data_IF_339831978629
#
_entry.id   IF_339831978629
#
_cell.length_a   1.000
_cell.length_b   1.000
_cell.length_c   1.000
_cell.angle_alpha   90.00
_cell.angle_beta   90.00
_cell.angle_gamma   90.00
#
_symmetry.space_group_name_H-M   'P 1'
#
loop_
_entity.id
_entity.type
_entity.pdbx_description
1 polymer ?
#
# COMPACT_ATOMS: atom_id res chain seq x y z
N UNK A 1 33.73 13.80 -10.86
CA UNK A 1 34.91 13.47 -10.17
C UNK A 1 34.53 14.47 -9.24
N UNK A 2 34.47 13.75 -7.54
CA UNK A 2 34.74 12.30 -7.00
C UNK A 2 33.51 11.81 -6.28
N UNK A 3 34.40 10.26 -6.34
CA UNK A 3 33.39 9.29 -4.78
C UNK A 3 34.44 9.60 -4.04
N UNK A 4 33.80 9.60 -2.87
CA UNK A 4 34.18 9.38 -1.27
C UNK A 4 32.99 8.19 -1.43
N UNK A 5 34.12 7.28 -1.62
CA UNK A 5 33.91 5.77 -0.53
C UNK A 5 34.43 5.46 0.33
N UNK A 6 34.51 5.76 1.37
CA UNK A 6 35.17 5.55 2.90
C UNK A 6 35.33 3.65 2.29
N UNK A 7 36.43 3.29 2.65
CA UNK A 7 37.04 2.11 2.10
C UNK A 7 36.53 0.83 3.20
N UNK A 8 37.44 1.34 4.61
CA UNK A 8 37.24 0.55 5.61
C UNK A 8 36.18 0.24 6.52
N UNK A 9 34.99 0.89 6.13
CA UNK A 9 33.45 0.26 6.42
C UNK A 9 32.64 -0.84 5.84
N UNK A 10 33.30 -0.88 4.41
CA UNK A 10 32.62 -1.96 3.59
C UNK A 10 33.13 -3.54 3.57
N UNK A 11 34.42 -3.33 4.10
CA UNK A 11 35.09 -4.66 4.81
C UNK A 11 34.48 -5.26 6.16
N UNK A 12 34.25 -4.54 6.72
CA UNK A 12 33.53 -4.91 8.66
C UNK A 12 32.36 -5.19 8.16
N UNK A 13 31.33 -4.36 7.19
CA UNK A 13 30.21 -5.38 6.50
C UNK A 13 29.88 -5.78 6.18
N UNK A 14 30.61 -6.54 5.10
CA UNK A 14 30.96 -8.04 4.69
C UNK A 14 31.30 -9.23 5.30
N UNK A 15 31.93 -8.62 6.86
CA UNK A 15 31.99 -9.72 7.57
C UNK A 15 31.56 -10.49 8.72
N UNK A 16 30.66 -8.78 8.44
CA UNK A 16 29.19 -9.08 9.53
C UNK A 16 27.75 -9.95 8.75
N UNK A 17 28.03 -10.15 7.45
CA UNK A 17 27.23 -10.65 6.38
C UNK A 17 27.74 -12.25 6.39
N UNK A 18 28.89 -12.44 6.74
CA UNK A 18 29.30 -13.57 6.40
C UNK A 18 28.65 -14.56 7.85
N UNK A 19 28.48 -13.99 8.91
CA UNK A 19 28.33 -14.81 10.01
C UNK A 19 26.57 -15.59 9.31
N UNK A 20 26.38 -16.93 9.98
CA UNK A 20 24.94 -17.30 9.79
C UNK A 20 24.36 -16.66 10.13
N UNK A 21 22.73 -16.45 10.55
CA UNK A 21 22.10 -15.66 11.53
C UNK A 21 21.35 -17.12 11.66
N UNK A 22 21.52 -17.50 13.68
CA UNK A 22 20.92 -18.66 14.17
C UNK A 22 19.30 -18.38 13.55
N UNK A 23 19.28 -19.71 12.99
CA UNK A 23 17.86 -19.95 12.74
C UNK A 23 17.10 -20.61 14.10
N UNK A 24 16.02 -19.52 14.45
CA UNK A 24 15.45 -19.83 14.84
C UNK A 24 14.03 -21.04 14.74
N UNK A 25 13.72 -22.14 15.37
CA UNK A 25 12.56 -23.03 14.98
C UNK A 25 11.20 -22.45 14.86
N UNK A 26 10.60 -23.24 13.77
CA UNK A 26 8.96 -22.36 13.05
C UNK A 26 8.63 -22.78 14.38
N UNK A 27 7.64 -21.81 14.67
CA UNK A 27 6.07 -21.85 14.77
C UNK A 27 4.65 -22.68 14.25
N UNK A 28 3.60 -22.99 15.23
CA UNK A 28 2.65 -22.95 14.33
C UNK A 28 2.14 -21.85 14.01
N UNK A 29 1.83 -20.98 13.83
CA UNK A 29 1.53 -20.07 13.32
C UNK A 29 2.35 -19.48 12.46
N UNK A 30 3.69 -19.94 11.58
CA UNK A 30 4.94 -19.36 11.08
C UNK A 30 4.37 -20.49 9.69
N UNK A 31 4.15 -21.86 10.37
CA UNK A 31 3.58 -22.75 9.25
C UNK A 31 2.04 -22.17 9.06
N UNK A 32 1.46 -21.56 9.54
CA UNK A 32 -0.28 -21.52 9.13
C UNK A 32 -0.09 -20.30 7.97
N UNK A 33 1.11 -19.19 8.04
CA UNK A 33 1.37 -18.53 7.26
C UNK A 33 1.87 -18.75 5.83
N UNK A 34 2.86 -20.11 5.95
CA UNK A 34 3.40 -20.12 5.04
C UNK A 34 2.86 -21.13 4.05
N UNK A 35 1.49 -21.49 4.97
CA UNK A 35 0.41 -22.25 4.35
C UNK A 35 -1.04 -21.45 3.23
N UNK A 36 -0.80 -20.58 3.97
CA UNK A 36 -1.41 -19.19 2.82
C UNK A 36 -0.68 -18.73 1.48
N UNK A 37 0.15 -18.76 1.84
CA UNK A 37 0.94 -18.27 0.60
C UNK A 37 1.07 -19.09 -0.21
N UNK A 38 1.19 -20.57 0.06
CA UNK A 38 2.39 -21.56 -0.69
C UNK A 38 1.39 -23.04 -1.01
N UNK A 39 0.48 -22.90 -2.02
CA UNK A 39 -0.45 -24.08 -2.45
C UNK A 39 -0.69 -25.31 -2.06
N UNK A 40 -1.45 -25.73 -0.77
CA UNK A 40 -1.56 -26.96 0.23
C UNK A 40 -2.55 -27.68 -0.81
N UNK A 41 -2.26 -28.62 -0.85
CA UNK A 41 -3.05 -30.01 -0.90
C UNK A 41 -4.43 -30.30 -0.22
N UNK A 42 -5.68 -30.86 -1.11
CA UNK A 42 -6.43 -31.19 0.11
C UNK A 42 -6.64 -31.79 1.62
N UNK A 43 -5.32 -32.85 1.37
CA UNK A 43 -5.41 -33.61 2.55
C UNK A 43 -4.87 -32.89 3.96
N UNK A 44 -3.85 -31.90 3.39
CA UNK A 44 -3.15 -30.91 4.04
C UNK A 44 -4.52 -30.40 4.82
N UNK A 45 -5.60 -29.62 3.96
CA UNK A 45 -6.31 -28.94 4.26
C UNK A 45 -7.59 -29.29 5.01
N UNK A 46 -7.66 -30.40 4.70
CA UNK A 46 -8.10 -31.10 6.04
C UNK A 46 -7.88 -31.50 7.21
N UNK A 47 -6.96 -31.42 7.51
CA UNK A 47 -5.87 -31.94 8.75
C UNK A 47 -6.17 -30.02 9.45
N UNK A 48 -5.34 -29.36 8.44
CA UNK A 48 -5.85 -28.26 9.08
C UNK A 48 -6.79 -27.67 9.50
N UNK A 49 -7.72 -27.68 8.94
CA UNK A 49 -9.07 -27.53 9.43
C UNK A 49 -9.10 -28.02 10.63
N UNK A 50 -9.36 -29.37 10.69
CA UNK A 50 -9.56 -30.28 11.84
C UNK A 50 -8.85 -29.59 13.80
N UNK A 51 -7.51 -29.25 13.03
CA UNK A 51 -6.46 -28.51 14.32
C UNK A 51 -7.44 -27.26 14.48
N UNK A 52 -7.67 -26.58 13.35
CA UNK A 52 -7.98 -25.01 14.11
C UNK A 52 -9.60 -25.04 14.66
N UNK A 53 -10.38 -25.79 14.61
CA UNK A 53 -11.95 -26.54 15.07
C UNK A 53 -11.34 -27.13 16.12
N UNK A 54 -10.23 -27.70 16.65
CA UNK A 54 -10.08 -28.21 17.79
C UNK A 54 -9.35 -27.24 18.84
N UNK A 55 -9.08 -26.34 18.41
CA UNK A 55 -8.44 -24.93 19.35
C UNK A 55 -9.11 -23.38 19.25
N UNK A 56 -10.50 -23.32 18.67
CA UNK A 56 -11.33 -22.67 19.05
C UNK A 56 -11.25 -21.70 18.08
N UNK A 57 -10.71 -21.61 16.51
CA UNK A 57 -10.28 -20.60 16.13
C UNK A 57 -11.18 -20.57 14.55
N UNK A 58 -11.48 -19.30 13.94
CA UNK A 58 -12.18 -18.98 12.29
C UNK A 58 -10.87 -18.45 11.47
N UNK A 59 -10.98 -18.76 10.09
CA UNK A 59 -10.66 -18.47 9.20
C UNK A 59 -11.62 -17.47 8.41
N UNK A 60 -11.18 -15.79 8.13
CA UNK A 60 -11.27 -14.70 7.58
C UNK A 60 -12.65 -14.04 8.09
N UNK A 61 -12.50 -12.32 7.52
CA UNK A 61 -12.70 -11.82 6.36
C UNK A 61 -11.85 -10.07 6.46
N UNK A 62 -12.09 -9.16 5.61
CA UNK A 62 -11.94 -8.64 4.63
C UNK A 62 -11.16 -6.74 5.45
N UNK A 63 -9.82 -6.51 5.42
CA UNK A 63 -9.25 -6.15 6.45
C UNK A 63 -9.27 -4.60 7.09
N UNK A 64 -9.74 -3.52 6.27
CA UNK A 64 -10.18 -2.30 6.97
C UNK A 64 -11.25 -1.93 7.64
N UNK A 65 -12.69 -2.58 7.07
CA UNK A 65 -14.23 -2.63 7.36
C UNK A 65 -14.21 -3.70 8.69
N UNK A 66 -13.19 -4.68 8.67
CA UNK A 66 -12.97 -5.72 10.20
C UNK A 66 -12.58 -4.99 11.23
N UNK A 67 -11.09 -4.58 10.36
CA UNK A 67 -10.02 -3.99 11.71
C UNK A 67 -11.19 -1.92 12.66
N UNK A 68 -11.80 -1.88 11.47
CA UNK A 68 -12.84 -0.66 12.43
C UNK A 68 -14.32 -1.08 12.99
N UNK A 69 -14.07 -2.17 12.73
CA UNK A 69 -15.36 -3.14 13.48
C UNK A 69 -14.90 -3.77 14.61
N UNK A 70 -13.77 -4.54 14.40
CA UNK A 70 -13.14 -4.74 15.78
C UNK A 70 -12.56 -4.10 16.58
N UNK A 71 -12.44 -2.66 16.37
CA UNK A 71 -11.48 -1.52 17.35
C UNK A 71 -12.73 -0.84 17.57
N UNK A 72 -13.94 -0.25 17.15
CA UNK A 72 -14.58 0.64 18.10
C UNK A 72 -14.13 1.65 17.61
N UNK A 73 -13.05 2.29 16.62
CA UNK A 73 -12.14 3.11 16.12
C UNK A 73 -13.26 4.18 14.61
N UNK A 74 -13.35 5.27 15.11
CA UNK A 74 -13.67 5.95 14.53
C UNK A 74 -12.39 6.35 12.53
N UNK A 75 -12.80 6.06 11.38
CA UNK A 75 -12.11 6.58 10.35
C UNK A 75 -11.01 7.69 10.42
N UNK A 76 -11.04 8.41 11.47
CA UNK A 76 -10.17 9.38 11.78
C UNK A 76 -9.01 9.14 12.99
N UNK A 77 -9.16 8.14 13.53
CA UNK A 77 -8.53 7.68 14.46
C UNK A 77 -7.26 6.57 14.24
N UNK A 78 -6.33 6.53 14.78
CA UNK A 78 -5.22 5.45 14.37
C UNK A 78 -5.38 4.02 14.66
N UNK A 79 -5.89 3.76 13.97
CA UNK A 79 -6.11 1.99 15.13
C UNK A 79 -4.51 1.24 15.37
N UNK A 80 -3.40 2.19 15.32
CA UNK A 80 -1.99 1.53 15.90
C UNK A 80 -1.93 2.04 17.14
N UNK A 81 -2.29 3.27 17.87
CA UNK A 81 -1.68 4.73 18.96
C UNK A 81 -2.99 5.17 18.92
N UNK A 82 -4.34 5.25 18.50
CA UNK A 82 -5.29 5.77 18.78
C UNK A 82 -5.19 6.97 18.69
N UNK A 83 -4.75 8.06 18.39
CA UNK A 83 -4.43 9.11 17.95
C UNK A 83 -5.56 9.82 16.99
N UNK A 84 -6.22 10.48 17.49
CA UNK A 84 -7.03 11.14 16.46
C UNK A 84 -6.29 12.50 15.60
N UNK A 85 -6.58 12.85 14.39
CA UNK A 85 -5.73 13.10 13.33
C UNK A 85 -5.88 14.51 13.71
N UNK A 86 -6.23 15.44 14.74
CA UNK A 86 -6.03 16.74 15.00
C UNK A 86 -4.35 16.31 15.82
N UNK A 87 -3.62 15.36 16.48
CA UNK A 87 -2.44 15.12 16.94
C UNK A 87 -1.28 14.79 15.80
N UNK A 88 -1.54 14.29 14.75
CA UNK A 88 -0.90 13.87 13.59
C UNK A 88 0.15 14.31 13.54
N UNK A 89 0.26 15.97 13.25
CA UNK A 89 1.38 16.88 12.81
C UNK A 89 1.95 16.83 14.47
N UNK A 90 1.97 16.26 15.83
CA UNK A 90 2.99 16.45 16.80
C UNK A 90 3.90 15.51 16.42
N UNK A 91 4.99 15.37 15.54
CA UNK A 91 5.66 14.10 15.38
C UNK A 91 6.28 13.52 16.52
N UNK A 92 6.70 14.57 17.43
CA UNK A 92 8.03 13.80 18.74
C UNK A 92 6.33 13.12 18.89
N UNK A 93 5.75 13.47 19.77
CA UNK A 93 4.73 13.37 20.69
C UNK A 93 4.10 11.75 20.04
N UNK A 94 3.94 11.68 18.63
CA UNK A 94 3.44 10.55 17.96
C UNK A 94 4.41 9.40 18.18
N UNK A 95 5.76 9.78 17.92
CA UNK A 95 6.51 8.97 17.66
C UNK A 95 6.78 8.13 19.38
N UNK A 96 7.11 8.87 20.70
CA UNK A 96 6.79 8.67 22.17
C UNK A 96 5.29 7.62 22.54
N UNK A 97 4.45 7.67 21.40
CA UNK A 97 3.03 6.80 22.00
C UNK A 97 3.07 6.04 21.82
N UNK A 98 1.95 5.53 23.16
CA UNK A 98 2.22 4.06 23.32
C UNK A 98 1.25 3.25 22.25
N UNK A 99 1.42 2.32 21.57
CA UNK A 99 1.17 1.19 20.48
C UNK A 99 0.33 0.26 20.90
N UNK A 100 -0.97 0.27 20.70
CA UNK A 100 -1.07 -1.20 21.23
C UNK A 100 -0.71 -2.37 19.93
N UNK A 101 0.03 -3.27 20.96
CA UNK A 101 0.83 -4.63 19.79
C UNK A 101 -0.57 -5.42 19.29
N UNK A 102 -1.53 -5.58 20.22
CA UNK A 102 -2.29 -6.18 19.21
C UNK A 102 -2.68 -6.11 17.50
N UNK A 103 -2.97 -4.41 17.67
CA UNK A 103 -3.08 -4.31 16.39
C UNK A 103 -2.25 -3.89 15.25
N UNK A 104 -0.91 -4.81 15.40
CA UNK A 104 0.02 -4.09 14.53
C UNK A 104 0.09 -6.02 13.80
N UNK A 105 -0.82 -7.18 13.55
CA UNK A 105 -0.41 -8.80 12.99
C UNK A 105 -1.78 -8.36 11.77
N UNK A 106 -2.20 -6.74 12.06
CA UNK A 106 -3.34 -6.72 11.09
C UNK A 106 -2.83 -6.19 9.80
N UNK A 107 -1.22 -5.21 10.01
CA UNK A 107 -0.58 -4.47 9.11
C UNK A 107 -1.34 -2.86 8.35
N UNK A 108 -0.65 -2.81 7.31
CA UNK A 108 -1.47 -1.76 6.67
C UNK A 108 -1.93 -1.98 4.95
N UNK A 109 -3.33 -1.61 4.80
CA UNK A 109 -3.12 -1.31 2.96
C UNK A 109 -1.78 -1.03 1.69
N UNK A 110 -2.07 -1.13 1.01
CA UNK A 110 -1.32 -1.24 0.24
C UNK A 110 -1.81 -0.84 -1.53
N UNK A 111 -2.72 -0.78 -1.92
CA UNK A 111 -3.40 -0.57 -2.54
C UNK A 111 -3.97 1.19 -3.13
N UNK A 112 -4.29 1.29 -1.52
CA UNK A 112 -5.04 2.98 -1.00
C UNK A 112 -3.90 3.75 -0.57
N UNK A 113 -2.54 3.47 0.02
CA UNK A 113 -1.64 4.56 -0.24
C UNK A 113 -1.33 5.46 -1.22
N UNK A 114 -1.40 4.84 -2.50
CA UNK A 114 -1.02 5.82 -3.47
C UNK A 114 -2.04 6.56 -3.69
N UNK A 115 -3.24 6.16 -3.90
CA UNK A 115 -4.41 6.60 -4.22
C UNK A 115 -4.43 8.35 -3.19
N UNK A 116 -4.26 7.71 -1.70
CA UNK A 116 -4.22 8.79 -0.50
C UNK A 116 -3.72 9.62 -0.92
N UNK A 117 -1.73 9.15 -0.48
CA UNK A 117 -1.11 10.22 -0.99
C UNK A 117 -1.28 11.19 -2.14
N UNK A 118 -2.06 10.84 -3.34
CA UNK A 118 -1.82 11.40 -4.52
C UNK A 118 -3.47 12.68 -3.94
N UNK A 119 -4.84 12.07 -3.89
CA UNK A 119 -5.80 13.07 -2.87
C UNK A 119 -4.61 13.73 -2.05
N UNK A 120 -3.84 13.91 -0.71
CA UNK A 120 -3.41 14.79 -0.19
C UNK A 120 -2.49 15.72 -1.07
N UNK A 121 -1.71 15.64 -2.01
CA UNK A 121 -0.84 16.24 -2.69
C UNK A 121 -1.82 17.45 -3.41
N UNK A 122 -2.99 16.62 -3.77
CA UNK A 122 -4.22 17.25 -4.62
C UNK A 122 -4.43 18.36 -3.84
N UNK A 123 -4.94 18.10 -2.44
CA UNK A 123 -5.69 18.53 -1.62
C UNK A 123 -4.96 20.07 -0.95
N UNK A 124 -3.73 19.53 -0.48
CA UNK A 124 -2.55 20.68 -0.56
C UNK A 124 -2.48 21.80 -1.47
N UNK A 125 -2.12 21.50 -2.48
CA UNK A 125 -2.41 22.43 -3.62
C UNK A 125 -3.70 23.24 -4.29
N UNK A 126 -4.42 22.47 -3.86
CA UNK A 126 -6.30 23.62 -4.05
C UNK A 126 -5.50 24.71 -3.31
N UNK A 127 -4.86 24.33 -2.23
CA UNK A 127 -5.38 24.95 -0.93
C UNK A 127 -4.09 26.09 -0.88
N UNK A 128 -2.89 26.01 -1.67
CA UNK A 128 -1.83 27.25 -2.00
C UNK A 128 -1.99 28.27 -2.53
N UNK A 129 -3.48 28.56 -3.19
CA UNK A 129 -4.07 29.59 -3.81
C UNK A 129 -4.44 30.57 -2.75
N UNK A 130 -4.78 30.21 -1.67
CA UNK A 130 -5.46 31.24 -0.60
C UNK A 130 -4.01 32.15 -0.11
N UNK A 131 -4.32 32.90 0.50
CA UNK A 131 -2.68 34.25 0.91
C UNK A 131 -2.65 33.58 2.74
N UNK A 132 -3.57 32.92 3.46
CA UNK A 132 -3.43 31.85 4.61
C UNK A 132 -4.17 30.90 4.32
N UNK A 133 -3.32 29.85 3.60
CA UNK A 133 -4.11 28.46 3.51
C UNK A 133 -4.03 27.91 5.05
N UNK A 134 -5.37 27.23 4.52
CA UNK A 134 -6.30 26.75 5.96
C UNK A 134 -6.71 25.07 5.63
N UNK A 135 -6.55 24.31 6.49
CA UNK A 135 -6.84 22.77 6.35
C UNK A 135 -8.56 22.72 5.85
N UNK A 136 -9.47 23.79 6.99
CA UNK A 136 -11.01 23.40 6.81
C UNK A 136 -10.93 24.93 5.67
N UNK A 137 -11.59 24.78 4.71
CA UNK A 137 -11.94 25.94 3.57
C UNK A 137 -13.46 26.29 4.02
N UNK A 138 -13.64 27.51 4.51
CA UNK A 138 -14.52 28.19 4.34
C UNK A 138 -15.45 28.68 2.99
N UNK A 139 -16.45 28.45 3.40
CA UNK A 139 -17.63 28.68 1.96
C UNK A 139 -16.89 29.97 1.14
N UNK A 140 -17.04 31.35 1.63
CA UNK A 140 -16.12 32.02 0.90
C UNK A 140 -15.06 31.61 0.36
N UNK A 141 -14.16 30.81 0.58
CA UNK A 141 -13.10 30.56 -0.20
C UNK A 141 -12.90 29.51 -1.23
N UNK A 142 -14.34 28.92 -0.73
CA UNK A 142 -14.73 28.06 -1.68
C UNK A 142 -14.45 27.75 -3.19
N UNK A 143 -14.87 29.32 -4.11
CA UNK A 143 -14.64 29.25 -5.56
C UNK A 143 -13.02 29.62 -5.97
N UNK A 144 -12.47 30.20 -4.88
CA UNK A 144 -10.71 30.54 -5.33
C UNK A 144 -10.01 29.04 -5.23
N UNK A 145 -10.47 28.33 -4.43
CA UNK A 145 -9.65 26.77 -4.57
C UNK A 145 -10.41 25.85 -5.03
N UNK A 146 -11.81 26.29 -5.69
CA UNK A 146 -12.06 25.34 -7.11
C UNK A 146 -11.76 25.92 -8.27
N UNK A 147 -11.45 26.83 -8.64
CA UNK A 147 -10.79 27.62 -9.75
C UNK A 147 -9.27 27.01 -9.69
N UNK A 148 -8.60 26.89 -8.49
CA UNK A 148 -6.89 26.30 -8.53
C UNK A 148 -7.47 24.93 -8.69
N UNK A 149 -8.41 24.70 -8.35
CA UNK A 149 -8.72 22.94 -8.59
C UNK A 149 -8.79 22.56 -10.10
N UNK A 150 -8.96 23.38 -10.80
CA UNK A 150 -10.30 23.24 -12.56
C UNK A 150 -8.58 23.61 -13.33
N UNK A 151 -7.76 24.47 -12.98
CA UNK A 151 -6.14 24.88 -13.19
C UNK A 151 -5.97 23.68 -13.07
N UNK A 152 -5.11 23.07 -12.01
CA UNK A 152 -4.28 21.72 -11.20
C UNK A 152 -5.02 20.67 -12.72
N UNK A 153 -6.20 20.74 -12.44
CA UNK A 153 -7.16 19.49 -13.29
C UNK A 153 -6.63 19.39 -14.90
N UNK A 154 -6.57 20.76 -15.32
CA UNK A 154 -6.66 20.25 -16.92
C UNK A 154 -5.21 20.58 -17.43
N UNK A 155 -4.66 21.35 -16.32
CA UNK A 155 -3.25 20.71 -16.71
C UNK A 155 -2.27 19.42 -16.73
N UNK A 156 -2.64 19.02 -15.94
CA UNK A 156 -2.72 17.44 -15.30
C UNK A 156 -3.20 16.69 -16.51
N UNK A 157 -4.23 16.78 -16.82
CA UNK A 157 -4.91 16.26 -18.31
C UNK A 157 -4.15 16.71 -19.85
N UNK A 158 -3.39 17.98 -19.88
CA UNK A 158 -3.02 18.19 -20.72
C UNK A 158 -1.38 17.54 -20.98
N UNK A 159 -0.73 17.93 -19.69
CA UNK A 159 0.46 17.61 -19.92
C UNK A 159 0.66 16.13 -19.64
N UNK A 160 0.19 14.69 -18.41
CA UNK A 160 -0.24 13.40 -18.59
C UNK A 160 -0.61 13.33 -19.09
N UNK A 161 -1.78 13.43 -19.69
CA UNK A 161 -3.38 12.67 -19.99
C UNK A 161 -3.68 11.90 -18.16
N UNK A 162 -3.88 12.82 -17.59
CA UNK A 162 -4.53 11.88 -16.46
C UNK A 162 -5.78 12.97 -15.82
N UNK A 163 -6.78 12.26 -15.81
CA UNK A 163 -7.84 12.87 -15.10
C UNK A 163 -7.82 12.49 -13.37
N UNK A 164 -7.94 14.06 -12.37
CA UNK A 164 -8.42 13.77 -10.82
C UNK A 164 -9.15 14.27 -10.66
N UNK A 165 -9.65 13.49 -9.41
CA UNK A 165 -11.21 14.29 -8.57
C UNK A 165 -12.26 14.78 -9.69
N UNK A 166 -11.91 14.02 -10.74
CA UNK A 166 -13.66 14.24 -11.29
C UNK A 166 -14.71 12.85 -11.29
N UNK A 167 -16.11 13.47 -10.87
CA UNK A 167 -17.24 12.23 -10.60
C UNK A 167 -16.96 11.06 -11.68
N UNK A 168 -17.24 10.01 -11.65
CA UNK A 168 -17.47 9.18 -13.08
C UNK A 168 -18.86 8.47 -12.69
N UNK A 169 -19.77 8.14 -13.90
CA UNK A 169 -20.79 7.39 -13.49
C UNK A 169 -21.02 6.58 -12.62
N UNK A 170 -21.80 6.66 -11.67
CA UNK A 170 -22.13 5.56 -10.75
C UNK A 170 -21.33 5.99 -9.17
N UNK A 171 -20.79 5.80 -8.31
CA UNK A 171 -19.93 5.93 -7.11
C UNK A 171 -18.75 5.98 -7.42
N UNK A 172 -17.90 6.93 -6.89
CA UNK A 172 -16.55 7.41 -6.97
C UNK A 172 -16.12 8.49 -7.50
N UNK A 173 -14.23 8.47 -7.70
CA UNK A 173 -13.93 9.26 -8.56
C UNK A 173 -12.99 8.57 -9.72
N UNK A 174 -11.97 9.82 -10.30
CA UNK A 174 -11.28 9.19 -11.40
C UNK A 174 -9.86 8.83 -10.37
N UNK A 175 -9.72 8.80 -9.48
CA UNK A 175 -9.00 8.69 -8.71
C UNK A 175 -8.57 7.13 -8.12
N UNK A 176 -8.24 6.80 -9.03
CA UNK A 176 -7.85 5.27 -9.42
C UNK A 176 -6.08 4.61 -9.31
N UNK A 177 -5.73 3.71 -8.56
CA UNK A 177 -4.68 3.22 -8.51
C UNK A 177 -3.64 3.64 -10.17
N UNK A 178 -4.24 3.72 -11.07
CA UNK A 178 -2.86 3.39 -12.42
C UNK A 178 -3.10 5.39 -12.82
N UNK A 179 -4.14 6.27 -11.96
CA UNK A 179 -4.02 7.22 -12.26
C UNK A 179 -2.65 8.11 -11.07
N UNK A 180 -3.16 7.45 -9.53
CA UNK A 180 -1.83 7.41 -8.89
C UNK A 180 -0.38 6.88 -9.19
N UNK A 181 -0.66 6.09 -10.04
CA UNK A 181 0.95 5.18 -10.41
C UNK A 181 1.25 6.03 -11.25
N UNK A 182 0.59 7.03 -12.11
CA UNK A 182 1.23 8.23 -13.47
C UNK A 182 1.46 9.25 -12.84
N UNK A 183 0.49 9.64 -11.78
CA UNK A 183 1.16 10.61 -10.72
C UNK A 183 2.60 10.86 -10.41
N UNK A 184 2.78 9.80 -9.33
CA UNK A 184 4.01 9.73 -8.74
C UNK A 184 5.46 8.88 -9.58
N UNK A 185 4.79 8.87 -10.88
CA UNK A 185 6.22 8.74 -11.60
C UNK A 185 6.66 9.74 -12.14
N UNK A 186 5.65 10.98 -12.45
CA UNK A 186 6.17 12.06 -13.03
C UNK A 186 6.35 13.24 -11.95
N UNK A 187 7.11 13.02 -11.03
CA UNK A 187 7.13 14.11 -10.08
C UNK A 187 7.57 15.27 -10.42
N UNK A 188 8.33 15.33 -11.15
CA UNK A 188 8.90 16.95 -11.72
C UNK A 188 7.78 17.73 -12.15
N UNK A 189 6.97 16.86 -13.05
CA UNK A 189 5.87 17.26 -13.79
C UNK A 189 4.86 18.06 -12.93
N UNK A 190 5.02 16.92 -12.42
CA UNK A 190 3.53 17.41 -10.65
C UNK A 190 3.99 18.30 -10.48
N UNK A 191 5.19 18.22 -9.56
CA UNK A 191 5.56 19.41 -8.86
C UNK A 191 5.29 20.65 -9.25
N UNK A 192 5.85 21.12 -10.62
CA UNK A 192 5.40 22.36 -11.00
C UNK A 192 4.27 22.62 -11.19
N UNK A 193 3.09 21.56 -11.94
CA UNK A 193 1.95 21.90 -11.95
C UNK A 193 1.38 22.47 -10.50
N UNK A 194 1.44 21.44 -9.04
CA UNK A 194 0.89 21.67 -8.21
C UNK A 194 1.33 22.76 -7.17
N UNK A 195 2.55 23.29 -7.79
CA UNK A 195 3.27 23.77 -6.86
C UNK A 195 3.82 23.30 -5.45
N UNK A 196 3.59 22.15 -5.23
CA UNK A 196 3.91 21.03 -4.15
C UNK A 196 5.42 20.62 -3.97
N UNK A 197 6.29 20.85 -2.85
CA UNK A 197 7.61 21.00 -2.81
C UNK A 197 7.81 19.43 -3.51
N UNK A 198 9.21 19.45 -4.23
CA UNK A 198 9.37 18.24 -5.76
C UNK A 198 10.12 17.66 -4.50
N UNK A 199 10.79 17.91 -3.87
CA UNK A 199 11.75 16.98 -2.80
C UNK A 199 10.93 16.33 -1.45
N UNK A 200 9.78 16.75 -1.07
CA UNK A 200 8.57 15.94 -0.06
C UNK A 200 7.77 14.70 -1.19
N UNK A 201 7.90 15.46 -2.52
CA UNK A 201 6.99 14.54 -3.27
C UNK A 201 7.78 13.62 -3.53
N UNK A 202 8.85 13.27 -4.18
CA UNK A 202 10.00 12.44 -4.74
C UNK A 202 9.84 11.01 -3.10
N UNK A 203 9.83 11.90 -1.71
CA UNK A 203 10.32 10.77 -0.94
C UNK A 203 8.84 9.85 -0.83
N UNK A 204 7.25 10.66 -0.78
CA UNK A 204 6.22 10.17 -0.79
C UNK A 204 6.58 8.69 -2.21
N UNK A 205 7.23 9.04 -3.13
CA UNK A 205 7.21 8.33 -4.53
C UNK A 205 8.58 6.88 -4.03
N UNK A 206 9.17 7.10 -3.16
CA UNK A 206 9.96 6.06 -2.62
C UNK A 206 9.07 5.53 -1.80
N UNK A 207 8.90 5.84 -0.58
CA UNK A 207 7.93 5.31 0.22
C UNK A 207 6.76 4.33 -0.41
N UNK A 208 6.37 4.68 -1.11
CA UNK A 208 5.64 3.84 -2.20
C UNK A 208 5.98 3.00 -2.42
N UNK A 209 7.17 3.08 -3.27
CA UNK A 209 7.94 1.99 -4.02
C UNK A 209 8.33 0.90 -2.97
N UNK A 210 8.44 1.36 -1.73
CA UNK A 210 8.76 0.13 -0.71
C UNK A 210 8.34 -0.45 -0.39
N UNK A 211 7.07 -0.18 0.35
CA UNK A 211 5.77 -1.04 0.82
C UNK A 211 5.07 -1.60 -0.36
N UNK A 212 5.18 -1.16 -2.00
CA UNK A 212 4.31 -1.93 -2.76
C UNK A 212 5.65 -3.24 -3.12
N UNK A 213 6.66 -3.06 -2.69
CA UNK A 213 7.80 -3.79 -3.38
C UNK A 213 7.54 -5.21 -2.48
N UNK A 214 7.48 -6.55 -3.39
CA UNK A 214 7.45 -7.87 -2.47
C UNK A 214 9.05 -8.28 -2.13
N UNK A 215 9.83 -7.37 -1.61
CA UNK A 215 11.13 -7.39 -1.13
C UNK A 215 10.97 -6.98 -0.07
N UNK A 216 12.54 -8.14 0.83
CA UNK A 216 12.60 -7.51 2.42
C UNK A 216 13.20 -6.53 2.71
N UNK A 217 12.69 -5.17 3.41
CA UNK A 217 13.40 -3.46 3.31
C UNK A 217 14.01 -3.89 4.60
N UNK A 218 15.20 -3.20 4.86
CA UNK A 218 15.68 -2.62 5.39
C UNK A 218 14.86 -1.85 6.51
N UNK A 219 14.51 -2.43 7.64
CA UNK A 219 13.23 -1.55 8.45
C UNK A 219 13.69 -0.45 9.40
N UNK A 220 15.27 -0.50 10.33
CA UNK A 220 16.31 1.06 11.18
C UNK A 220 16.09 2.16 9.56
N UNK A 221 16.49 1.69 8.39
CA UNK A 221 16.65 2.74 7.17
C UNK A 221 14.99 3.46 6.46
N UNK A 222 14.15 2.08 6.84
CA UNK A 222 12.60 2.42 5.56
C UNK A 222 12.44 3.69 7.53
N UNK A 223 12.59 3.41 8.47
CA UNK A 223 11.65 3.74 9.56
C UNK A 223 12.36 5.12 10.12
N UNK A 224 13.48 5.30 9.68
CA UNK A 224 14.56 6.69 9.66
C UNK A 224 14.03 7.57 8.70
N UNK A 225 13.96 6.89 7.47
CA UNK A 225 13.26 8.10 5.76
C UNK A 225 12.02 8.57 6.14
N UNK A 226 11.23 7.22 6.91
CA UNK A 226 9.46 7.78 7.10
C UNK A 226 9.44 8.94 8.06
N UNK A 227 9.91 8.64 9.72
CA UNK A 227 10.56 10.34 10.50
C UNK A 227 10.94 11.18 9.70
N UNK A 228 12.22 10.82 9.32
CA UNK A 228 12.49 12.60 8.01
C UNK A 228 11.37 13.02 7.68
N UNK A 229 11.03 12.35 6.73
CA UNK A 229 9.73 12.81 5.70
C UNK A 229 8.34 13.71 6.82
N UNK A 230 7.92 12.49 7.62
CA UNK A 230 7.23 12.92 8.67
C UNK A 230 7.47 15.09 9.00
N UNK A 231 8.81 14.89 9.53
CA UNK A 231 9.40 16.37 9.82
C UNK A 231 9.69 17.45 8.70
N UNK A 232 9.58 16.74 7.77
CA UNK A 232 9.98 17.80 6.10
C UNK A 232 8.05 17.66 5.73
N UNK A 233 7.09 17.14 5.82
CA UNK A 233 5.86 17.50 5.56
C UNK A 233 5.35 18.48 6.86
N UNK A 234 5.64 18.40 8.21
CA UNK A 234 5.83 19.50 9.20
C UNK A 234 6.25 20.62 8.50
N UNK A 235 6.53 20.77 8.44
CA UNK A 235 8.02 21.70 8.14
C UNK A 235 7.54 22.76 6.87
N UNK A 236 7.10 22.29 5.83
CA UNK A 236 6.35 22.69 4.53
C UNK A 236 4.66 22.91 4.75
N UNK A 237 3.77 22.11 5.85
CA UNK A 237 2.37 21.89 5.53
C UNK A 237 1.86 21.54 6.97
N UNK A 238 2.43 22.11 7.76
CA UNK A 238 1.90 21.83 9.39
C UNK A 238 0.68 22.41 9.49
N UNK A 239 0.18 23.74 8.26
CA UNK A 239 -1.06 24.09 8.11
C UNK A 239 -2.79 23.05 8.10
N UNK A 240 -1.48 21.56 7.55
CA UNK A 240 -2.64 20.44 7.07
C UNK A 240 -3.10 19.40 7.44
N UNK A 241 -3.71 19.04 8.40
CA UNK A 241 -3.62 17.50 9.21
C UNK A 241 -3.18 16.30 8.35
N UNK A 242 -2.11 15.91 8.59
CA UNK A 242 -1.77 14.55 7.76
C UNK A 242 -2.97 13.20 8.49
N UNK A 243 -3.43 12.84 6.96
CA UNK A 243 -4.30 11.76 7.09
C UNK A 243 -3.80 10.40 7.64
N UNK A 244 -4.86 9.94 8.11
CA UNK A 244 -5.14 8.38 9.13
C UNK A 244 -4.02 7.30 8.48
N UNK A 245 -4.18 7.13 7.27
CA UNK A 245 -3.26 6.29 6.83
C UNK A 245 -1.88 6.49 6.83
N UNK A 246 -1.61 8.04 6.16
CA UNK A 246 -0.43 8.20 5.80
C UNK A 246 1.03 8.62 7.12
N UNK A 247 -0.15 8.91 8.59
CA UNK A 247 0.23 8.79 9.71
C UNK A 247 0.78 7.03 10.46
N UNK A 248 -0.23 6.56 9.78
CA UNK A 248 0.13 4.98 10.32
C UNK A 248 1.34 4.57 9.30
N UNK A 249 1.18 4.53 7.82
CA UNK A 249 3.09 4.17 7.33
C UNK A 249 3.99 5.46 7.67
N UNK A 250 4.11 6.71 7.89
CA UNK A 250 4.93 7.29 8.07
C UNK A 250 5.71 7.36 9.92
N UNK A 251 4.61 6.77 10.64
CA UNK A 251 5.12 6.80 12.07
C UNK A 251 5.20 5.07 12.76
N UNK A 252 3.78 4.71 12.13
CA UNK A 252 4.21 2.98 12.28
C UNK A 252 4.74 2.49 11.67
N UNK A 253 4.78 2.48 10.44
CA UNK A 253 5.08 1.51 9.34
C UNK A 253 6.44 1.00 9.51
N UNK A 254 7.44 1.44 10.04
CA UNK A 254 8.58 0.85 10.68
C UNK A 254 8.33 -0.33 11.82
N UNK A 255 7.27 -0.28 12.44
CA UNK A 255 7.02 -0.98 13.57
C UNK A 255 6.02 -2.39 12.71
N UNK A 256 5.41 -1.79 12.53
CA UNK A 256 4.29 -3.02 11.81
C UNK A 256 5.08 -3.86 10.77
N UNK A 257 5.96 -3.67 9.87
CA UNK A 257 6.78 -3.93 8.70
C UNK A 257 7.90 -5.11 9.59
N UNK A 258 8.10 -4.78 10.54
CA UNK A 258 8.72 -6.14 11.50
C UNK A 258 8.19 -7.03 12.28
N UNK A 259 7.24 -6.66 12.54
CA UNK A 259 5.86 -7.83 12.80
C UNK A 259 5.66 -8.77 12.06
N UNK A 260 5.63 -8.34 10.93
CA UNK A 260 4.82 -9.24 9.45
C UNK A 260 6.14 -9.85 9.25
N UNK A 261 5.83 -11.15 8.97
CA UNK A 261 6.50 -12.31 8.48
C UNK A 261 6.65 -12.39 7.16
N UNK A 262 6.18 -11.89 6.21
CA UNK A 262 6.25 -12.13 4.63
C UNK A 262 6.99 -10.06 4.25
N UNK A 263 7.12 -9.52 3.05
CA UNK A 263 7.11 -8.35 2.46
C UNK A 263 5.63 -8.06 2.72
N UNK A 264 5.46 -6.64 3.26
CA UNK A 264 4.03 -5.99 3.15
C UNK A 264 3.80 -6.22 1.71
N UNK A 265 4.36 -5.57 0.61
CA UNK A 265 4.18 -5.76 -0.47
C UNK A 265 3.14 -7.54 -1.06
N UNK A 266 3.50 -8.18 -0.47
CA UNK A 266 2.86 -9.41 -0.78
C UNK A 266 1.49 -9.45 -0.71
N UNK A 267 1.34 -8.92 1.12
CA UNK A 267 -0.26 -9.05 1.56
C UNK A 267 -0.99 -7.77 0.77
N UNK A 268 -0.72 -7.34 -0.21
CA UNK A 268 -1.49 -6.27 -1.28
C UNK A 268 -2.83 -6.63 -1.38
N UNK A 269 -4.21 -5.51 -1.24
CA UNK A 269 -5.38 -6.23 -1.62
C UNK A 269 -6.08 -6.47 -2.79
N UNK A 270 -4.54 -5.41 -3.88
CA UNK A 270 -5.04 -5.71 -5.14
C UNK A 270 -5.17 -6.72 -6.08
N UNK A 271 -5.28 -8.18 -5.93
CA UNK A 271 -5.13 -9.43 -5.64
C UNK A 271 -6.89 -9.95 -5.92
N UNK A 272 -7.32 -9.65 -4.32
CA UNK A 272 -8.43 -9.50 -4.36
C UNK A 272 -9.64 -8.68 -4.92
N UNK A 273 -9.07 -7.20 -5.01
CA UNK A 273 -9.74 -6.28 -5.78
C UNK A 273 -9.93 -6.83 -7.39
N UNK A 274 -8.97 -7.19 -8.12
CA UNK A 274 -9.04 -7.79 -9.48
C UNK A 274 -9.97 -9.05 -9.48
N UNK A 275 -9.63 -9.60 -8.18
CA UNK A 275 -10.73 -10.84 -8.45
C UNK A 275 -12.39 -10.64 -8.70
N UNK A 276 -12.57 -9.44 -8.34
CA UNK A 276 -13.89 -8.54 -8.56
C UNK A 276 -14.88 -8.63 -9.54
N UNK A 277 -13.52 -8.48 -10.32
CA UNK A 277 -13.67 -7.87 -11.89
C UNK A 277 -13.83 -9.58 -12.61
N UNK A 278 -13.17 -10.29 -12.48
CA UNK A 278 -13.73 -11.98 -12.98
C UNK A 278 -15.10 -12.05 -12.06
N UNK A 279 -15.20 -12.12 -10.80
CA UNK A 279 -16.78 -12.48 -10.50
C UNK A 279 -17.62 -11.98 -11.34
N UNK A 280 -17.30 -10.60 -11.48
CA UNK A 280 -18.65 -10.53 -12.41
C UNK A 280 -19.01 -10.89 -14.08
N UNK A 281 -17.72 -11.06 -14.16
CA UNK A 281 -17.28 -11.65 -15.61
C UNK A 281 -17.66 -13.00 -15.64
N UNK A 282 -17.88 -13.75 -14.62
CA UNK A 282 -18.06 -15.12 -14.14
C UNK A 282 -19.66 -15.42 -13.66
N UNK A 283 -20.38 -14.25 -13.29
CA UNK A 283 -21.80 -14.25 -13.23
C UNK A 283 -21.96 -14.23 -14.48
N UNK A 284 -21.80 -12.87 -15.41
CA UNK A 284 -22.57 -12.44 -15.86
C UNK A 284 -22.02 -13.50 -17.56
N UNK A 285 -21.58 -14.05 -17.62
CA UNK A 285 -20.76 -14.84 -18.90
C UNK A 285 -20.90 -16.59 -18.86
N UNK A 286 -20.39 -16.94 -17.59
CA UNK A 286 -20.27 -17.93 -17.20
C UNK A 286 -20.87 -19.18 -16.55
N UNK A 287 -22.11 -18.49 -15.79
CA UNK A 287 -23.16 -19.17 -14.91
C UNK A 287 -24.43 -19.74 -15.68
N UNK A 288 -25.21 -20.59 -15.33
CA UNK A 288 -26.50 -20.72 -15.35
C UNK A 288 -27.33 -19.81 -14.77
N UNK A 289 -28.25 -19.23 -15.77
CA UNK A 289 -29.44 -17.95 -15.13
C UNK A 289 -30.43 -18.82 -14.90
N UNK A 290 -30.69 -19.93 -14.81
CA UNK A 290 -31.85 -21.20 -13.94
C UNK A 290 -32.18 -20.53 -12.68
N UNK A 291 -31.16 -20.20 -11.81
CA UNK A 291 -31.57 -20.10 -10.45
C UNK A 291 -30.30 -18.94 -9.76
N UNK A 292 -30.98 -18.53 -8.96
CA UNK A 292 -29.82 -17.86 -7.84
C UNK A 292 -29.12 -19.01 -7.55
N UNK A 293 -29.15 -19.99 -6.84
CA UNK A 293 -28.16 -20.84 -6.50
C UNK A 293 -27.15 -21.16 -7.56
N UNK A 294 -27.98 -22.08 -8.39
CA UNK A 294 -27.31 -22.36 -9.77
C UNK A 294 -26.13 -21.12 -9.98
N UNK A 295 -26.28 -20.20 -10.40
CA UNK A 295 -25.29 -19.04 -11.02
C UNK A 295 -24.20 -18.80 -9.99
N UNK A 296 -24.81 -19.08 -8.41
CA UNK A 296 -23.80 -18.78 -7.43
C UNK A 296 -22.74 -20.17 -7.15
N UNK A 297 -23.47 -21.05 -7.62
CA UNK A 297 -22.66 -22.31 -7.44
C UNK A 297 -21.39 -22.24 -8.71
N UNK A 298 -21.99 -21.84 -9.75
CA UNK A 298 -21.12 -22.14 -11.15
C UNK A 298 -20.17 -20.94 -10.83
N UNK A 299 -20.42 -19.96 -10.67
CA UNK A 299 -19.32 -18.49 -10.33
C UNK A 299 -18.52 -19.42 -8.93
N UNK A 300 -18.76 -19.79 -8.46
CA UNK A 300 -17.95 -20.17 -7.54
C UNK A 300 -16.98 -21.07 -7.61
N UNK A 301 -17.60 -22.46 -8.66
CA UNK A 301 -16.71 -23.69 -9.04
C UNK A 301 -15.82 -23.05 -10.09
N UNK A 302 -16.38 -22.10 -10.86
CA UNK A 302 -15.21 -21.27 -12.12
C UNK A 302 -13.95 -20.34 -11.11
N UNK A 303 -14.59 -19.56 -9.85
CA UNK A 303 -13.04 -19.26 -9.05
C UNK A 303 -12.44 -20.19 -8.52
N UNK A 304 -12.94 -21.11 -7.77
CA UNK A 304 -12.23 -22.63 -7.88
C UNK A 304 -10.89 -22.78 -9.00
N UNK A 305 -11.26 -23.16 -10.13
CA UNK A 305 -10.74 -23.68 -11.36
C UNK A 305 -9.75 -22.66 -11.59
N UNK A 306 -9.93 -21.08 -11.48
CA UNK A 306 -9.28 -19.81 -11.81
C UNK A 306 -7.83 -19.77 -10.72
N UNK A 307 -8.91 -20.13 -9.46
CA UNK A 307 -7.34 -19.93 -8.18
C UNK A 307 -6.37 -21.38 -8.17
N UNK A 308 -7.03 -22.29 -9.10
CA UNK A 308 -6.40 -23.74 -8.82
C UNK A 308 -4.51 -23.31 -9.30
N UNK A 309 -3.94 -24.35 -7.85
CA UNK A 309 -2.49 -23.83 -8.57
C UNK A 309 -1.99 -24.57 -9.12
N UNK A 310 -2.29 -25.66 -9.67
CA UNK A 310 -1.36 -26.45 -10.74
C UNK A 310 -1.81 -25.96 -12.17
N UNK A 311 -3.40 -25.32 -12.20
CA UNK A 311 -3.79 -24.90 -13.79
C UNK A 311 -2.93 -23.99 -13.77
N UNK A 312 -3.12 -22.53 -12.68
CA UNK A 312 -2.27 -21.67 -13.01
C UNK A 312 -0.43 -21.95 -13.28
N UNK A 313 0.03 -22.79 -12.72
CA UNK A 313 1.30 -23.42 -12.62
C UNK A 313 1.53 -23.37 -14.40
N UNK A 314 1.02 -24.14 -14.77
CA UNK A 314 1.05 -24.56 -16.25
C UNK A 314 0.86 -23.14 -17.21
N UNK A 315 -0.60 -22.71 -16.92
CA UNK A 315 -0.66 -21.18 -17.72
C UNK A 315 0.74 -20.20 -17.51
N UNK A 316 1.49 -19.90 -16.24
CA UNK A 316 2.70 -19.15 -15.82
C UNK A 316 3.67 -19.92 -17.03
N UNK A 317 3.86 -21.08 -17.08
CA UNK A 317 5.24 -21.59 -18.05
C UNK A 317 4.60 -21.36 -19.49
N UNK A 318 3.58 -21.89 -19.80
CA UNK A 318 2.70 -20.84 -21.58
C UNK A 318 3.07 -19.20 -21.64
N UNK A 319 3.00 -18.37 -20.74
CA UNK A 319 3.22 -17.15 -21.09
C UNK A 319 4.21 -16.48 -20.75
N UNK A 320 5.22 -17.39 -20.05
CA UNK A 320 6.76 -16.85 -19.86
C UNK A 320 7.20 -17.13 -20.84
N UNK A 321 6.87 -17.98 -22.11
CA UNK A 321 7.60 -18.52 -23.47
C UNK A 321 7.12 -17.44 -24.48
N UNK A 322 5.93 -16.93 -24.23
CA UNK A 322 5.70 -15.89 -24.97
C UNK A 322 5.85 -14.27 -24.69
N UNK A 323 6.70 -14.02 -23.60
CA UNK A 323 7.21 -12.77 -23.01
C UNK A 323 8.35 -12.81 -23.40
N UNK A 324 9.42 -13.52 -23.57
CA UNK A 324 10.93 -14.08 -24.10
C UNK A 324 11.16 -13.40 -25.16
N UNK A 325 10.02 -13.21 -25.81
CA UNK A 325 10.11 -11.70 -27.24
C UNK A 325 9.97 -11.06 -27.26
N UNK A 326 9.84 -10.13 -25.74
CA UNK A 326 9.56 -8.81 -25.81
C UNK A 326 10.04 -8.65 -23.99
N UNK A 327 10.84 -8.00 -24.18
CA UNK A 327 11.32 -7.31 -22.81
C UNK A 327 12.67 -6.16 -22.90
N UNK A 328 11.97 -4.95 -22.38
CA UNK A 328 12.91 -3.11 -22.00
C UNK A 328 12.61 -3.52 -20.71
N UNK A 329 13.82 -2.98 -20.15
CA UNK A 329 14.54 -2.78 -18.87
C UNK A 329 13.33 -1.83 -17.78
N UNK A 330 13.01 -1.88 -16.75
CA UNK A 330 12.75 -1.13 -15.24
C UNK A 330 13.34 -1.64 -13.99
N UNK A 331 14.49 -1.91 -13.41
CA UNK A 331 14.65 -2.48 -12.09
C UNK A 331 15.88 -1.59 -11.16
N UNK A 332 16.12 -0.04 -11.63
CA UNK A 332 17.32 0.38 -10.89
C UNK A 332 17.02 1.14 -9.53
N UNK A 333 15.88 1.27 -8.90
CA UNK A 333 15.39 1.98 -7.61
C UNK A 333 15.29 0.60 -6.65
N UNK A 334 14.76 -0.61 -6.56
CA UNK A 334 14.73 -1.60 -5.57
C UNK A 334 15.89 -1.64 -5.10
N UNK A 335 16.93 -1.80 -6.11
CA UNK A 335 18.35 -2.10 -5.85
C UNK A 335 19.23 -1.73 -4.77
N UNK A 336 18.75 -0.48 -4.46
CA UNK A 336 19.06 0.04 -3.49
C UNK A 336 18.82 -0.22 -1.79
N UNK A 337 17.61 -0.45 -1.80
CA UNK A 337 17.07 -1.23 -0.47
C UNK A 337 17.07 -2.56 -0.19
N UNK A 338 17.35 -3.27 -0.80
CA UNK A 338 17.41 -4.80 -1.13
C UNK A 338 18.43 -5.49 -0.08
N UNK A 339 18.15 -6.39 0.95
CA UNK A 339 19.41 -7.07 1.60
C UNK A 339 19.85 -8.33 0.40
N UNK A 340 20.77 -7.80 0.00
CA UNK A 340 21.78 -8.82 -0.31
C UNK A 340 21.71 -10.40 0.09
N UNK A 341 21.40 -11.27 -0.50
CA UNK A 341 20.84 -12.74 -0.36
C UNK A 341 22.02 -13.47 0.45
#
# INVERSE_FOLDING_TARGET
>A
MDKIVDPDTASEILELMKKPAERSRMSLQDAVKLIVNGNLSIYAYKISRKIALKYGHDLYPTYKEVCNALNDSSSQRCFVCNATIGKFNDIDNMIERNIKSDSLKYGFLILHPNIRFMELVLHISYRLSLEVPVWRVSKVFEAVTNEKKKEIQDQLKSELSILVDAPTQGSGNTNNGNTASKFFNNTDVVARITGFNEHLLYRFKVILAVISSNCLVNNAAFGAYCKETAFKYVEFYNWYKIPTLMHVILIHGHVITKELIVPIGILSEDAQESNHKMIKRFRDRFSRKVSRVATNTDMCCRLFVNSDPYLSLLDIEENKKKKLNDSGDEKSVIRLYRVSR
#
